data_IF_764693684713
#
_entry.id   IF_764693684713
#
_cell.length_a   1.000
_cell.length_b   1.000
_cell.length_c   1.000
_cell.angle_alpha   90.00
_cell.angle_beta   90.00
_cell.angle_gamma   90.00
#
_symmetry.space_group_name_H-M   'P 1'
#
loop_
_entity.id
_entity.type
_entity.pdbx_description
1 polymer ?
#
# COMPACT_ATOMS: atom_id res chain seq x y z
N UNK A 1 6.30 21.54 -2.65
CA UNK A 1 7.61 21.09 -1.54
C UNK A 1 7.12 19.62 -1.58
N UNK A 2 7.62 18.37 -2.21
CA UNK A 2 7.67 17.17 -2.01
C UNK A 2 9.12 16.73 -3.44
N UNK A 3 9.18 16.98 -4.18
CA UNK A 3 10.04 16.59 -5.37
C UNK A 3 10.92 15.47 -5.27
N UNK A 4 11.87 15.15 -3.53
CA UNK A 4 12.77 14.33 -3.41
C UNK A 4 12.33 13.16 -3.25
N UNK A 5 11.74 12.76 -2.53
CA UNK A 5 11.00 11.21 -2.58
C UNK A 5 10.06 10.59 -3.33
N UNK A 6 9.41 11.23 -3.98
CA UNK A 6 7.98 11.13 -5.29
C UNK A 6 8.97 10.15 -6.38
N UNK A 7 10.56 11.10 -6.57
CA UNK A 7 11.65 10.48 -7.46
C UNK A 7 11.66 9.01 -7.01
N UNK A 8 12.57 9.01 -5.71
CA UNK A 8 13.23 7.96 -4.89
C UNK A 8 12.22 6.96 -4.99
N UNK A 9 10.86 7.47 -5.02
CA UNK A 9 9.14 6.28 -5.17
C UNK A 9 9.28 5.60 -6.50
N UNK A 10 9.04 6.54 -7.63
CA UNK A 10 9.12 6.20 -8.68
C UNK A 10 10.61 5.19 -9.11
N UNK A 11 11.70 5.08 -9.01
CA UNK A 11 12.85 4.75 -9.44
C UNK A 11 12.94 3.52 -8.98
N UNK A 12 12.32 2.98 -7.22
CA UNK A 12 12.61 1.89 -6.94
C UNK A 12 11.41 0.86 -7.31
N UNK A 13 10.18 1.75 -7.70
CA UNK A 13 9.03 0.68 -8.26
C UNK A 13 9.25 0.61 -9.72
N UNK A 14 9.74 1.47 -10.64
CA UNK A 14 10.25 1.36 -12.07
C UNK A 14 11.27 0.09 -11.86
N UNK A 15 12.17 0.67 -11.79
CA UNK A 15 13.53 0.00 -11.88
C UNK A 15 13.69 -1.59 -11.01
N UNK A 16 12.75 -1.61 -9.72
CA UNK A 16 13.70 -2.59 -9.12
C UNK A 16 12.41 -3.60 -8.55
N UNK A 17 11.48 -3.05 -8.75
CA UNK A 17 9.61 -3.74 -8.78
C UNK A 17 10.21 -3.97 -6.88
N UNK A 18 10.33 -3.62 -6.31
CA UNK A 18 10.23 -3.83 -4.88
C UNK A 18 9.43 -3.53 -3.88
N UNK A 19 9.28 -4.03 -2.91
CA UNK A 19 8.33 -3.41 -1.56
C UNK A 19 9.08 -2.44 -1.04
N UNK A 20 8.22 -0.97 -0.87
CA UNK A 20 8.76 -0.05 -0.27
C UNK A 20 7.80 0.26 1.36
N UNK A 21 8.30 0.28 2.44
CA UNK A 21 7.69 0.77 3.73
C UNK A 21 7.98 2.42 3.84
N UNK A 22 7.18 2.91 4.04
CA UNK A 22 6.72 4.37 4.08
C UNK A 22 6.43 4.03 5.75
N UNK A 23 7.44 5.16 6.96
CA UNK A 23 7.27 5.35 7.95
C UNK A 23 7.76 6.79 8.46
N UNK A 24 7.17 7.68 9.36
CA UNK A 24 7.14 8.75 9.77
C UNK A 24 6.14 9.04 10.66
N UNK A 25 6.21 10.58 11.09
CA UNK A 25 5.21 11.06 12.28
C UNK A 25 3.96 10.87 11.51
N UNK A 26 2.89 10.86 12.32
CA UNK A 26 1.29 11.64 11.63
C UNK A 26 1.40 12.70 11.19
N UNK A 27 0.59 13.18 10.16
CA UNK A 27 0.48 14.33 9.24
C UNK A 27 1.80 15.37 8.54
N UNK A 28 2.62 14.28 8.30
CA UNK A 28 3.96 14.62 7.27
C UNK A 28 3.42 14.61 5.82
N UNK A 29 2.24 13.90 5.70
CA UNK A 29 1.83 14.07 3.89
C UNK A 29 2.53 12.45 3.55
N UNK A 30 2.78 11.62 4.74
CA UNK A 30 3.24 9.88 4.06
C UNK A 30 1.71 9.31 3.26
N UNK A 31 0.42 9.64 3.66
CA UNK A 31 -0.35 8.82 2.71
C UNK A 31 -0.72 10.19 1.55
N UNK A 32 -0.35 10.85 1.24
CA UNK A 32 -0.65 11.57 0.09
C UNK A 32 0.23 11.15 -0.52
N UNK A 33 1.50 11.19 -0.35
CA UNK A 33 2.82 10.59 -0.88
C UNK A 33 2.88 9.24 -1.87
N UNK A 34 2.02 8.50 -1.30
CA UNK A 34 1.88 7.07 -1.58
C UNK A 34 0.89 7.10 -2.61
N UNK A 35 -0.54 7.81 -2.18
CA UNK A 35 -1.47 7.55 -3.01
C UNK A 35 -1.33 8.55 -3.76
N UNK A 36 -0.42 9.02 -4.87
CA UNK A 36 -0.39 9.79 -5.96
C UNK A 36 0.53 8.90 -6.82
N UNK A 37 0.95 7.71 -6.36
CA UNK A 37 1.74 6.74 -7.00
C UNK A 37 1.19 5.86 -7.12
N UNK A 38 0.12 5.29 -6.67
CA UNK A 38 -0.86 4.35 -6.35
C UNK A 38 -1.59 4.09 -7.72
N UNK A 39 -1.43 3.41 -8.11
CA UNK A 39 -2.73 2.35 -8.83
C UNK A 39 -4.17 2.03 -8.14
N UNK A 40 -3.55 1.32 -6.49
CA UNK A 40 -4.73 0.70 -6.49
C UNK A 40 -4.76 0.97 -4.27
N UNK A 41 -5.70 1.50 -3.72
CA UNK A 41 -5.32 2.07 -2.43
C UNK A 41 -6.31 1.07 -1.65
N UNK A 42 -5.54 0.55 -0.37
CA UNK A 42 -6.39 -0.35 0.64
C UNK A 42 -5.96 0.37 1.61
N UNK A 43 -6.99 1.13 2.62
CA UNK A 43 -6.50 1.13 3.86
C UNK A 43 -7.11 0.27 4.89
N UNK A 44 -6.44 -0.27 6.04
CA UNK A 44 -6.71 -0.96 7.33
C UNK A 44 -7.87 -0.61 8.11
N UNK A 45 -8.22 0.70 8.04
CA UNK A 45 -9.63 1.44 8.81
C UNK A 45 -10.84 1.37 7.65
N UNK A 46 -10.64 0.74 6.44
CA UNK A 46 -11.89 0.37 5.88
C UNK A 46 -12.22 -0.41 6.20
N UNK A 47 -13.58 -1.12 6.78
CA UNK A 47 -13.65 -2.40 6.87
C UNK A 47 -13.93 -3.82 5.82
N UNK A 48 -13.76 -3.29 4.58
CA UNK A 48 -14.03 -4.30 3.08
C UNK A 48 -12.73 -4.20 2.62
N UNK A 49 -11.97 -3.06 3.13
CA UNK A 49 -10.34 -3.50 2.79
C UNK A 49 -9.66 -4.35 3.82
N UNK A 50 -9.92 -4.33 4.64
CA UNK A 50 -9.59 -5.31 5.68
C UNK A 50 -10.06 -6.60 5.52
N UNK A 51 -11.32 -6.72 5.63
CA UNK A 51 -11.97 -8.06 5.38
C UNK A 51 -10.82 -8.77 4.46
N UNK A 52 -11.04 -8.14 2.87
CA UNK A 52 -10.31 -8.25 1.87
C UNK A 52 -8.65 -8.67 2.11
N UNK A 53 -7.90 -8.05 2.69
CA UNK A 53 -6.89 -8.52 2.83
C UNK A 53 -6.95 -9.51 4.09
N UNK A 54 -7.63 -9.67 4.92
CA UNK A 54 -7.59 -10.70 5.91
C UNK A 54 -8.07 -12.03 5.12
N UNK A 55 -8.95 -12.24 3.89
CA UNK A 55 -9.34 -13.08 3.54
C UNK A 55 -8.08 -13.78 2.83
N UNK A 56 -6.66 -13.38 2.35
CA UNK A 56 -5.56 -13.55 2.51
C UNK A 56 -5.62 -13.04 0.29
N UNK A 57 -4.10 -13.42 0.13
CA UNK A 57 -3.78 -12.71 -0.88
C UNK A 57 -3.89 -12.81 -1.95
N UNK A 58 -4.73 -14.32 -2.52
CA UNK A 58 -5.67 -14.61 -3.67
C UNK A 58 -6.95 -13.62 -4.04
N UNK A 59 -7.44 -13.55 -2.78
CA UNK A 59 -8.59 -12.55 -3.01
C UNK A 59 -8.30 -11.08 -3.12
N UNK A 60 -7.26 -10.52 -3.02
CA UNK A 60 -6.47 -9.53 -2.78
C UNK A 60 -5.85 -9.37 -4.51
N UNK A 61 -5.37 -10.89 -4.91
CA UNK A 61 -4.86 -10.82 -6.84
C UNK A 61 -5.49 -10.74 -7.65
N UNK A 62 -7.42 -11.21 -7.32
CA UNK A 62 -8.52 -11.58 -7.77
C UNK A 62 -9.38 -9.86 -8.02
N UNK A 63 -9.66 -9.15 -6.98
CA UNK A 63 -9.87 -7.92 -6.78
C UNK A 63 -9.27 -6.77 -7.48
N UNK A 64 -7.86 -6.78 -7.50
CA UNK A 64 -6.64 -6.46 -8.04
C UNK A 64 -6.45 -6.74 -9.79
N UNK A 65 -7.15 -7.78 -10.23
CA UNK A 65 -6.88 -8.50 -11.54
C UNK A 65 -5.47 -8.91 -11.63
N UNK A 66 -4.72 -9.26 -10.95
CA UNK A 66 -2.97 -9.56 -11.10
C UNK A 66 -2.91 -11.06 -12.42
N UNK A 67 -4.02 -11.82 -11.80
CA UNK A 67 -3.33 -12.89 -12.90
C UNK A 67 -3.92 -12.63 -14.54
N UNK A 68 -4.20 -11.45 -14.65
CA UNK A 68 -4.46 -10.69 -15.90
C UNK A 68 -3.42 -9.75 -16.95
N UNK A 69 -2.56 -10.17 -17.49
CA UNK A 69 -1.50 -9.33 -18.29
C UNK A 69 -1.80 -8.03 -18.47
N UNK A 70 -0.83 -6.84 -17.73
CA UNK A 70 -1.18 -5.71 -18.12
C UNK A 70 -0.20 -5.23 -19.08
N UNK A 71 0.00 -4.00 -19.87
CA UNK A 71 0.93 -3.11 -20.41
C UNK A 71 1.87 -2.17 -19.12
N UNK A 72 1.08 -2.46 -17.94
CA UNK A 72 1.25 -1.18 -16.73
C UNK A 72 1.34 -2.09 -15.60
N UNK A 73 3.15 -1.79 -15.42
CA UNK A 73 2.90 -2.21 -13.90
C UNK A 73 1.93 -1.49 -12.49
N UNK A 74 0.89 -2.43 -11.86
CA UNK A 74 0.42 -1.87 -11.11
C UNK A 74 1.20 -1.44 -9.65
N UNK A 75 0.94 -0.48 -9.40
CA UNK A 75 1.36 -0.01 -7.57
C UNK A 75 0.21 -0.06 -6.69
N UNK A 76 0.35 -1.08 -5.50
CA UNK A 76 -0.34 -1.07 -4.65
C UNK A 76 -0.03 -0.83 -2.97
N UNK A 77 -0.68 0.26 -2.74
CA UNK A 77 -0.79 1.00 -1.40
C UNK A 77 -1.56 -0.10 -0.65
N UNK A 78 -0.75 -0.48 0.27
CA UNK A 78 -1.60 -0.84 1.75
C UNK A 78 -0.95 0.76 2.68
N UNK A 79 -2.10 1.18 3.66
CA UNK A 79 -1.97 2.03 4.26
C UNK A 79 -2.63 1.48 5.58
N UNK A 80 -2.01 2.49 6.81
CA UNK A 80 -2.55 1.86 7.95
C UNK A 80 -2.25 0.49 8.85
N UNK A 81 -1.90 -0.37 7.94
CA UNK A 81 -1.16 -1.30 8.75
C UNK A 81 -0.81 -1.87 9.88
N UNK A 82 -1.34 -1.63 10.96
CA UNK A 82 -0.63 -1.47 12.17
C UNK A 82 -0.45 -2.90 12.78
N UNK A 83 0.13 -3.23 13.73
CA UNK A 83 0.40 -4.67 14.61
C UNK A 83 -0.70 -4.16 15.74
N UNK A 84 -1.92 -4.55 15.95
CA UNK A 84 -2.93 -4.22 16.92
C UNK A 84 -2.33 -5.18 18.08
N UNK A 85 -1.69 -5.23 19.04
CA UNK A 85 -1.13 -5.40 20.34
C UNK A 85 -2.75 -5.76 20.71
N UNK A 86 -2.60 -7.10 20.79
CA UNK A 86 -3.89 -7.36 21.55
C UNK A 86 -3.54 -7.26 23.06
N UNK A 87 -3.61 -6.09 23.48
CA UNK A 87 -3.55 -5.94 25.15
C UNK A 87 -4.53 -7.27 25.68
N UNK A 88 -4.08 -8.29 26.06
CA UNK A 88 -4.38 -9.11 26.79
C UNK A 88 -3.80 -8.24 28.32
N UNK A 89 -5.24 -7.67 28.55
CA UNK A 89 -5.17 -7.56 29.85
C UNK A 89 -6.10 -9.16 30.43
N UNK A 90 -5.09 -9.99 30.67
CA UNK A 90 -5.32 -10.87 32.07
C UNK A 90 -4.24 -10.80 32.74
#
# INVERSE_FOLDING_TARGET
MNRSYSNILNEHLEQHRQMIFVAGPRQVGKTTLCKNHASHYFSWDNQKHQQLIIEGPECVAKELNLDVLDDKSKVIVFDEIQQTSQSLCL
#
